data_IF_995138381872
#
_entry.id   IF_995138381872
#
_cell.length_a   1.000
_cell.length_b   1.000
_cell.length_c   1.000
_cell.angle_alpha   90.00
_cell.angle_beta   90.00
_cell.angle_gamma   90.00
#
_symmetry.space_group_name_H-M   'P 1'
#
loop_
_entity.id
_entity.type
_entity.pdbx_description
1 polymer ?
#
# COMPACT_ATOMS: atom_id res chain seq x y z
N UNK A 1 -4.42 -11.87 6.10
CA UNK A 1 -4.73 -10.60 6.19
C UNK A 1 -5.57 -10.38 4.62
N UNK A 2 -6.94 -9.59 5.32
CA UNK A 2 -7.53 -9.55 4.45
C UNK A 2 -7.80 -7.85 4.08
N UNK A 3 -7.13 -7.22 3.25
CA UNK A 3 -7.27 -5.99 2.76
C UNK A 3 -8.24 -5.80 1.49
N UNK A 4 -9.45 -4.87 1.84
CA UNK A 4 -10.35 -4.93 0.57
C UNK A 4 -10.27 -3.43 -0.04
N UNK A 5 -11.29 -3.28 -1.19
CA UNK A 5 -11.18 -2.08 -1.73
C UNK A 5 -12.22 -1.28 -0.21
N UNK A 6 -11.50 0.16 -0.75
CA UNK A 6 -12.24 0.87 0.43
C UNK A 6 -11.59 0.95 1.78
N UNK A 7 -10.89 -0.44 2.16
CA UNK A 7 -10.09 -0.12 3.31
C UNK A 7 -8.74 1.03 3.94
N UNK A 8 -8.64 1.79 5.05
CA UNK A 8 -7.92 2.25 5.32
C UNK A 8 -6.49 1.56 5.45
N UNK A 9 -5.36 2.21 4.85
CA UNK A 9 -3.97 1.43 5.09
C UNK A 9 -3.24 2.58 5.65
N UNK A 10 -1.74 1.91 6.25
CA UNK A 10 -0.65 2.82 6.30
C UNK A 10 0.33 1.92 5.93
N UNK A 11 1.25 2.67 5.42
CA UNK A 11 2.49 2.66 4.85
C UNK A 11 3.71 2.06 5.97
N UNK A 12 4.48 0.73 5.44
CA UNK A 12 5.38 0.38 6.66
C UNK A 12 7.06 0.46 5.63
N UNK A 13 7.52 0.57 6.89
CA UNK A 13 8.91 0.89 6.64
C UNK A 13 9.85 0.20 5.05
N UNK A 14 9.26 -0.78 4.90
CA UNK A 14 9.25 -1.66 3.78
C UNK A 14 9.43 -0.76 2.45
N UNK A 15 8.43 0.29 2.29
CA UNK A 15 8.45 1.34 1.66
C UNK A 15 9.72 1.91 1.25
N UNK A 16 10.54 2.10 2.38
CA UNK A 16 11.88 3.49 2.06
C UNK A 16 12.64 2.50 1.34
N UNK A 17 13.10 1.48 1.05
CA UNK A 17 14.29 1.15 0.39
C UNK A 17 14.29 1.27 -0.83
N UNK A 18 13.10 1.07 -1.76
CA UNK A 18 13.01 1.65 -2.97
C UNK A 18 11.73 2.64 -3.41
N UNK A 19 10.86 2.21 -2.46
CA UNK A 19 9.48 3.38 -2.83
C UNK A 19 9.78 4.58 -2.66
N UNK A 20 10.72 4.86 -1.89
CA UNK A 20 10.95 6.38 -0.87
C UNK A 20 12.04 7.30 -2.20
N UNK A 21 12.42 6.57 -3.15
CA UNK A 21 13.24 6.90 -4.20
C UNK A 21 12.51 6.89 -5.35
N UNK A 22 11.88 6.39 -5.87
CA UNK A 22 11.54 6.05 -7.22
C UNK A 22 9.66 6.67 -7.30
N UNK A 23 9.00 6.16 -5.95
CA UNK A 23 7.32 6.82 -6.24
C UNK A 23 7.49 7.83 -5.01
N UNK A 24 8.42 8.15 -3.85
CA UNK A 24 8.09 9.33 -3.01
C UNK A 24 7.15 8.69 -2.27
N UNK A 25 7.43 7.35 -1.51
CA UNK A 25 6.18 7.42 -0.53
C UNK A 25 7.61 7.16 0.80
N UNK A 26 7.01 7.56 1.90
CA UNK A 26 7.57 7.19 2.92
C UNK A 26 6.39 6.53 4.27
N UNK A 27 7.35 5.90 4.97
CA UNK A 27 6.60 5.04 5.95
C UNK A 27 5.98 5.90 6.55
N UNK A 28 4.24 5.21 7.06
CA UNK A 28 3.72 5.91 8.35
C UNK A 28 2.65 6.94 7.23
N UNK A 29 2.21 6.87 5.89
CA UNK A 29 1.60 7.44 5.52
C UNK A 29 0.39 6.97 4.96
N UNK A 30 -0.76 7.23 5.42
CA UNK A 30 -2.30 6.83 5.08
C UNK A 30 -2.89 6.74 4.11
N UNK A 31 -3.63 5.46 3.69
CA UNK A 31 -4.03 5.92 2.00
C UNK A 31 -5.31 4.95 2.43
N UNK A 32 -5.60 4.61 0.88
CA UNK A 32 -7.16 4.13 0.48
C UNK A 32 -7.32 3.57 -0.24
N UNK A 33 -7.31 1.48 -0.02
CA UNK A 33 -7.25 0.70 -1.25
C UNK A 33 -8.33 1.12 -2.16
N UNK A 34 -7.94 1.28 -3.28
CA UNK A 34 -8.67 1.92 -4.75
C UNK A 34 -8.91 0.22 -5.22
N UNK A 35 -8.21 -0.96 -5.06
CA UNK A 35 -7.66 -2.10 -6.04
C UNK A 35 -7.15 -3.03 -5.45
N UNK A 36 -7.70 -4.52 -5.58
CA UNK A 36 -7.14 -5.79 -5.13
C UNK A 36 -6.96 -6.22 -6.31
N UNK A 37 -5.47 -6.47 -6.74
CA UNK A 37 -5.01 -7.03 -7.81
C UNK A 37 -4.74 -8.20 -7.63
N UNK A 38 -4.89 -9.13 -8.64
CA UNK A 38 -4.27 -10.53 -8.29
C UNK A 38 -2.62 -11.06 -7.85
N UNK A 39 -2.78 -11.78 -6.92
CA UNK A 39 -1.25 -12.10 -6.91
C UNK A 39 -0.78 -12.08 -7.85
N UNK A 40 1.11 -11.26 -7.66
CA UNK A 40 2.18 -11.15 -8.24
C UNK A 40 3.47 -11.83 -7.59
N UNK A 41 3.93 -12.96 -8.41
CA UNK A 41 5.27 -13.38 -7.54
C UNK A 41 5.08 -13.61 -6.01
N UNK A 42 4.23 -14.07 -5.87
CA UNK A 42 3.62 -15.26 -4.23
C UNK A 42 2.52 -13.38 -2.94
N UNK A 43 2.79 -12.80 -4.16
CA UNK A 43 2.22 -11.31 -3.22
C UNK A 43 1.13 -10.55 -3.77
N UNK A 44 0.37 -10.09 -2.83
CA UNK A 44 -0.54 -9.62 -3.55
C UNK A 44 -0.40 -8.21 -3.74
N UNK A 45 -1.12 -7.42 -4.69
CA UNK A 45 -0.96 -5.83 -5.32
C UNK A 45 -1.78 -5.34 -4.86
N UNK A 46 -1.75 -4.44 -4.28
CA UNK A 46 -2.90 -3.28 -4.28
C UNK A 46 -3.03 -2.11 -4.73
N UNK A 47 -3.72 -1.43 -5.24
CA UNK A 47 -4.11 0.18 -5.38
C UNK A 47 -4.41 0.80 -4.10
N UNK A 48 -2.96 2.26 -3.80
CA UNK A 48 -3.58 2.92 -2.69
C UNK A 48 -3.42 4.03 -3.22
N UNK A 49 -4.38 5.19 -2.72
CA UNK A 49 -4.66 6.48 -3.24
C UNK A 49 -3.96 6.74 -2.09
N UNK A 50 -2.72 7.54 -1.76
CA UNK A 50 -2.05 8.62 -1.07
C UNK A 50 -1.99 10.04 -1.37
N UNK A 51 -2.75 11.14 -0.27
CA UNK A 51 -2.36 12.28 -0.93
C UNK A 51 -2.72 12.82 -2.43
N UNK A 52 -4.03 12.03 -3.05
CA UNK A 52 -4.65 12.18 -4.28
C UNK A 52 -3.74 11.76 -5.66
N UNK A 53 -3.05 10.74 -5.26
CA UNK A 53 -1.82 10.04 -6.14
C UNK A 53 -2.33 8.48 -5.76
N UNK A 54 -2.57 7.94 -7.11
CA UNK A 54 -2.38 6.08 -6.43
C UNK A 54 -1.48 5.38 -7.17
N UNK A 55 -1.10 4.92 -5.70
CA UNK A 55 0.54 3.92 -5.90
C UNK A 55 0.02 2.71 -5.67
N UNK A 56 0.63 1.32 -6.24
CA UNK A 56 0.90 0.37 -6.64
C UNK A 56 1.46 -0.36 -5.72
N UNK A 57 1.37 -1.27 -4.19
CA UNK A 57 2.24 -1.71 -3.18
C UNK A 57 1.67 -2.98 -2.87
N UNK A 58 3.14 -3.75 -2.64
CA UNK A 58 2.56 -5.30 -2.06
C UNK A 58 2.02 -5.43 -1.04
N UNK A 59 1.83 -6.26 -0.48
CA UNK A 59 0.75 -6.76 0.91
C UNK A 59 2.11 -6.59 1.77
N UNK A 60 3.28 -6.72 1.76
CA UNK A 60 4.46 -6.54 2.83
C UNK A 60 4.65 -5.39 3.08
N UNK A 61 4.15 -3.90 1.96
CA UNK A 61 4.65 -2.31 2.22
C UNK A 61 3.47 -2.08 2.94
N UNK A 62 2.18 -2.75 3.27
CA UNK A 62 1.03 -1.64 3.70
C UNK A 62 0.38 -2.65 5.12
N UNK A 63 -0.41 -1.67 5.83
CA UNK A 63 -0.70 -2.85 6.85
C UNK A 63 -2.30 -2.05 7.34
N UNK A 64 -3.18 -2.72 7.24
CA UNK A 64 -4.55 -2.31 7.28
C UNK A 64 -4.77 -2.13 8.42
N UNK A 65 -5.41 -0.73 8.98
CA UNK A 65 -5.91 0.34 10.28
C UNK A 65 -6.95 -0.29 10.44
N UNK A 66 -6.90 -0.97 11.45
CA UNK A 66 -8.34 -1.40 12.34
C UNK A 66 -8.86 -0.47 13.48
N UNK A 67 -9.74 -0.34 14.11
CA UNK A 67 -10.25 0.51 14.71
C UNK A 67 -10.58 -0.27 15.88
#
# INVERSE_FOLDING_TARGET
MEIKEGDLVVTLPRVEKIRAIVDRIQAGQIGVVTSVSSRFDGRWVFGVLIEGQEYFLFDDEVKKLEK
#
